data_IF_166114449540
#
_entry.id   IF_166114449540
#
_cell.length_a   1.000
_cell.length_b   1.000
_cell.length_c   1.000
_cell.angle_alpha   90.00
_cell.angle_beta   90.00
_cell.angle_gamma   90.00
#
_symmetry.space_group_name_H-M   'P 1'
#
loop_
_entity.id
_entity.type
_entity.pdbx_description
1 polymer ?
#
# COMPACT_ATOMS: atom_id res chain seq x y z
N UNK A 1 -24.90 27.69 25.59
CA UNK A 1 -25.23 26.77 24.58
C UNK A 1 -24.91 27.86 23.18
N UNK A 2 -26.35 28.95 23.22
CA UNK A 2 -26.38 29.97 22.06
C UNK A 2 -24.96 30.52 21.39
N UNK A 3 -23.32 30.63 22.33
CA UNK A 3 -22.91 31.26 21.62
C UNK A 3 -21.60 30.23 20.90
N UNK A 4 -21.93 29.38 21.62
CA UNK A 4 -21.25 27.66 20.18
C UNK A 4 -22.41 27.64 19.08
N UNK A 5 -23.48 27.44 19.22
CA UNK A 5 -24.26 27.06 17.54
C UNK A 5 -24.65 28.83 17.47
N UNK A 6 -23.79 29.85 17.46
CA UNK A 6 -23.78 31.02 16.66
C UNK A 6 -22.89 30.71 15.84
N UNK A 7 -21.60 30.27 16.66
CA UNK A 7 -19.92 30.34 16.01
C UNK A 7 -20.30 29.30 14.77
N UNK A 8 -20.71 27.85 15.48
CA UNK A 8 -21.16 27.28 14.26
C UNK A 8 -21.65 27.33 13.27
N UNK A 9 -22.58 28.02 13.47
CA UNK A 9 -23.51 28.29 11.78
C UNK A 9 -22.92 29.40 11.41
N UNK A 10 -22.17 30.61 11.93
CA UNK A 10 -21.08 30.92 10.78
C UNK A 10 -19.97 30.28 10.21
N UNK A 11 -19.74 29.45 10.88
CA UNK A 11 -18.71 28.34 10.60
C UNK A 11 -19.41 27.48 9.52
N UNK A 12 -20.53 26.57 9.62
CA UNK A 12 -21.33 26.41 8.67
C UNK A 12 -21.73 27.15 7.53
N UNK A 13 -21.60 28.17 7.31
CA UNK A 13 -21.96 29.30 6.13
C UNK A 13 -20.88 29.48 5.57
N UNK A 14 -19.74 29.74 6.42
CA UNK A 14 -18.29 30.13 5.46
C UNK A 14 -17.30 28.83 4.74
N UNK A 15 -18.09 27.92 5.36
CA UNK A 15 -17.64 26.44 4.67
C UNK A 15 -18.62 25.77 3.17
N UNK A 16 -19.88 26.71 3.49
CA UNK A 16 -20.48 26.69 2.55
C UNK A 16 -20.14 26.08 0.97
N UNK A 17 -19.72 27.26 0.51
CA UNK A 17 -18.70 27.23 -0.61
C UNK A 17 -18.18 25.67 -0.99
N UNK A 18 -17.05 25.88 0.35
CA UNK A 18 -16.44 24.74 0.16
C UNK A 18 -17.05 23.18 0.30
N UNK A 19 -18.39 23.28 1.17
CA UNK A 19 -19.32 21.74 0.78
C UNK A 19 -19.79 21.81 -0.81
N UNK A 20 -19.98 22.49 -1.11
CA UNK A 20 -21.13 22.64 -2.39
C UNK A 20 -19.68 22.47 -3.07
N UNK A 21 -18.12 22.79 -3.31
CA UNK A 21 -17.14 22.23 -4.35
C UNK A 21 -17.21 20.45 -3.74
N UNK A 22 -17.43 20.43 -2.52
CA UNK A 22 -16.79 18.78 -2.20
C UNK A 22 -17.92 17.56 -2.49
N UNK A 23 -19.06 18.19 -2.76
CA UNK A 23 -20.36 17.56 -2.95
C UNK A 23 -20.55 17.87 -4.86
N UNK A 24 -19.70 18.88 -5.47
CA UNK A 24 -19.33 18.55 -7.24
C UNK A 24 -18.01 17.75 -7.48
N UNK A 25 -17.03 17.68 -6.74
CA UNK A 25 -15.74 16.79 -6.70
C UNK A 25 -16.15 15.47 -6.47
N UNK A 26 -17.41 14.87 -5.47
CA UNK A 26 -17.77 13.72 -5.06
C UNK A 26 -18.86 12.90 -6.62
N UNK A 27 -19.60 14.31 -7.23
CA UNK A 27 -20.81 14.27 -8.21
C UNK A 27 -19.67 13.44 -9.52
N UNK A 28 -18.28 14.46 -9.54
CA UNK A 28 -17.30 13.88 -11.15
C UNK A 28 -16.68 13.03 -9.96
N UNK A 29 -16.43 11.99 -8.85
CA UNK A 29 -15.94 10.77 -9.00
C UNK A 29 -16.60 9.78 -8.99
N UNK A 30 -18.02 9.63 -8.64
CA UNK A 30 -19.44 8.84 -9.05
C UNK A 30 -19.43 9.25 -10.75
N UNK A 31 -19.25 9.93 -11.58
CA UNK A 31 -19.47 9.93 -12.73
C UNK A 31 -18.08 9.67 -13.61
N UNK A 32 -16.96 9.45 -13.25
CA UNK A 32 -15.84 8.89 -13.18
C UNK A 32 -15.94 7.43 -12.89
N UNK A 33 -16.42 6.75 -12.32
CA UNK A 33 -16.21 5.53 -12.12
C UNK A 33 -17.83 4.48 -12.45
N UNK A 34 -18.87 5.53 -13.12
CA UNK A 34 -19.74 4.92 -13.88
C UNK A 34 -19.07 5.21 -15.39
N UNK A 35 -18.36 5.99 -15.96
CA UNK A 35 -18.14 5.91 -17.07
C UNK A 35 -17.01 4.79 -17.07
N UNK A 36 -15.90 4.72 -16.18
CA UNK A 36 -15.27 3.42 -15.90
C UNK A 36 -15.35 2.02 -15.52
N UNK A 37 -16.52 1.52 -15.86
CA UNK A 37 -17.39 -0.04 -15.20
C UNK A 37 -15.86 -0.63 -14.60
N UNK A 38 -14.94 -0.82 -15.80
CA UNK A 38 -13.52 -2.02 -15.19
C UNK A 38 -13.57 -1.85 -13.52
N UNK A 39 -13.40 -0.75 -13.10
CA UNK A 39 -12.89 -0.08 -11.76
C UNK A 39 -13.13 -1.00 -10.58
N UNK A 40 -14.60 -0.95 -11.12
CA UNK A 40 -15.89 -1.77 -10.22
C UNK A 40 -16.20 -3.16 -10.27
N UNK A 41 -16.67 -3.52 -11.80
CA UNK A 41 -17.46 -4.42 -12.38
C UNK A 41 -16.03 -5.22 -12.92
N UNK A 42 -16.55 -6.65 -12.70
CA UNK A 42 -15.87 -7.37 -13.90
C UNK A 42 -16.64 -7.73 -15.36
N UNK A 43 -16.15 -6.89 -16.50
CA UNK A 43 -16.86 -7.35 -17.83
C UNK A 43 -16.63 -8.67 -17.73
N UNK A 44 -17.57 -8.95 -17.96
CA UNK A 44 -17.83 -11.34 -18.47
C UNK A 44 -17.31 -11.53 -19.49
N UNK A 45 -15.85 -10.82 -19.96
CA UNK A 45 -15.38 -11.58 -21.20
C UNK A 45 -13.62 -12.09 -20.63
N UNK A 46 -13.26 -12.00 -19.27
CA UNK A 46 -11.88 -12.61 -18.64
C UNK A 46 -12.02 -12.43 -16.93
N UNK A 47 -11.78 -14.02 -16.67
CA UNK A 47 -11.40 -14.11 -15.38
C UNK A 47 -10.21 -12.83 -14.74
N UNK A 48 -9.27 -12.55 -15.58
CA UNK A 48 -7.91 -11.64 -15.44
C UNK A 48 -8.43 -9.99 -15.56
N UNK A 49 -9.75 -9.83 -15.28
CA UNK A 49 -10.48 -8.49 -15.31
C UNK A 49 -11.32 -8.29 -13.91
N UNK A 50 -10.90 -9.01 -12.83
CA UNK A 50 -11.97 -9.17 -11.81
C UNK A 50 -11.53 -7.87 -11.22
N UNK A 51 -12.35 -6.99 -10.38
CA UNK A 51 -12.21 -5.44 -10.31
C UNK A 51 -10.81 -4.88 -9.52
N UNK A 52 -10.42 -4.44 -9.74
CA UNK A 52 -9.04 -4.13 -8.98
C UNK A 52 -8.97 -3.96 -7.52
N UNK A 53 -10.04 -3.74 -6.45
CA UNK A 53 -10.14 -3.97 -5.16
C UNK A 53 -10.49 -5.83 -4.75
N UNK A 54 -10.92 -5.93 -5.81
CA UNK A 54 -10.84 -7.38 -5.23
C UNK A 54 -9.80 -8.39 -5.75
N UNK A 55 -9.18 -8.18 -6.86
CA UNK A 55 -7.82 -8.45 -7.30
C UNK A 55 -7.22 -8.36 -6.04
N UNK A 56 -6.84 -7.05 -5.61
CA UNK A 56 -5.80 -6.53 -4.54
C UNK A 56 -6.12 -7.30 -3.29
N UNK A 57 -7.37 -6.99 -2.47
CA UNK A 57 -7.92 -8.09 -1.36
C UNK A 57 -7.31 -9.50 -1.45
N UNK A 58 -7.48 -10.03 -2.32
CA UNK A 58 -7.32 -11.72 -3.16
C UNK A 58 -5.82 -11.89 -2.62
N UNK A 59 -5.18 -10.61 -3.28
CA UNK A 59 -3.56 -10.74 -3.07
C UNK A 59 -3.23 -10.49 -1.80
N UNK A 60 -3.72 -9.69 -0.85
CA UNK A 60 -3.36 -9.43 0.18
C UNK A 60 -4.12 -10.13 1.35
N UNK A 61 -4.73 -11.44 0.56
CA UNK A 61 -5.43 -12.77 1.25
C UNK A 61 -4.57 -13.95 1.21
N UNK A 62 -3.62 -13.94 0.09
CA UNK A 62 -2.71 -14.91 -0.27
C UNK A 62 -1.60 -14.34 0.39
N UNK A 63 -1.21 -12.94 0.45
CA UNK A 63 0.32 -12.89 1.19
C UNK A 63 -0.34 -13.09 2.50
N UNK A 64 -1.65 -12.82 3.50
CA UNK A 64 -2.41 -13.58 3.72
C UNK A 64 -1.61 -14.98 4.48
N UNK A 65 -2.38 -16.02 4.20
CA UNK A 65 -1.92 -17.30 4.54
C UNK A 65 -0.38 -17.75 4.55
N UNK A 66 -0.15 -17.36 2.96
CA UNK A 66 1.45 -17.32 3.04
C UNK A 66 2.55 -16.86 4.37
N UNK A 67 2.13 -15.99 4.61
CA UNK A 67 3.26 -15.89 5.55
C UNK A 67 3.04 -16.27 7.17
N UNK A 68 1.48 -16.56 7.27
CA UNK A 68 0.47 -17.36 8.68
C UNK A 68 1.32 -18.42 8.49
N UNK A 69 1.23 -19.19 7.34
CA UNK A 69 1.55 -20.50 7.13
C UNK A 69 3.30 -20.52 7.45
N UNK A 70 4.07 -20.01 6.93
CA UNK A 70 5.42 -19.84 6.70
C UNK A 70 5.67 -19.87 8.42
N UNK A 71 5.51 -18.82 8.57
CA UNK A 71 5.62 -18.71 10.36
C UNK A 71 4.98 -19.57 10.84
N UNK A 72 4.02 -20.69 10.72
CA UNK A 72 3.49 -21.72 11.75
C UNK A 72 4.65 -22.89 11.32
N UNK A 73 5.35 -23.05 10.16
CA UNK A 73 6.16 -23.96 9.64
C UNK A 73 7.02 -23.39 11.00
N UNK A 74 7.72 -22.76 10.69
CA UNK A 74 9.11 -22.40 11.72
C UNK A 74 8.41 -22.27 13.18
N UNK A 75 7.40 -22.30 13.60
CA UNK A 75 7.21 -22.86 14.99
C UNK A 75 7.11 -24.40 15.28
N UNK A 76 6.56 -25.56 14.13
CA UNK A 76 6.57 -26.14 13.91
C UNK A 76 7.53 -27.61 13.60
N UNK A 77 8.81 -26.99 12.60
CA UNK A 77 9.89 -27.20 13.20
C UNK A 77 10.90 -26.61 13.62
N UNK A 78 11.44 -28.18 14.56
CA UNK A 78 12.86 -28.05 15.55
C UNK A 78 13.66 -27.11 15.59
N UNK A 79 13.23 -26.56 14.27
CA UNK A 79 14.46 -25.76 13.21
C UNK A 79 15.02 -24.49 14.18
N UNK A 80 15.49 -24.64 15.47
CA UNK A 80 16.09 -23.57 15.76
C UNK A 80 17.26 -22.82 14.89
N UNK A 81 17.36 -21.70 14.75
CA UNK A 81 18.37 -20.40 13.98
C UNK A 81 19.80 -21.32 14.84
N UNK A 82 20.10 -21.53 16.02
CA UNK A 82 21.50 -22.26 16.28
C UNK A 82 21.90 -23.36 15.42
N UNK A 83 21.07 -24.10 14.77
CA UNK A 83 21.37 -24.99 14.08
C UNK A 83 22.36 -24.48 12.41
N UNK A 84 21.83 -23.61 11.76
CA UNK A 84 22.71 -23.06 10.92
C UNK A 84 23.39 -21.79 11.33
N UNK A 85 23.73 -21.62 12.71
CA UNK A 85 24.57 -20.11 13.37
C UNK A 85 25.66 -21.21 13.20
N UNK A 86 25.46 -22.78 13.90
CA UNK A 86 26.67 -23.47 14.35
C UNK A 86 27.61 -23.90 12.87
N UNK A 87 26.33 -24.34 12.03
CA UNK A 87 26.99 -24.12 10.47
C UNK A 87 27.65 -23.85 10.25
N UNK A 88 27.70 -22.29 10.61
CA UNK A 88 28.34 -21.49 9.57
C UNK A 88 29.41 -21.09 10.74
N UNK A 89 29.72 -21.02 11.62
CA UNK A 89 30.49 -21.20 12.90
C UNK A 89 31.36 -21.86 12.93
N UNK A 90 31.02 -22.92 12.68
CA UNK A 90 31.87 -24.04 12.32
C UNK A 90 32.73 -24.35 10.95
N UNK A 91 32.58 -23.94 10.14
CA UNK A 91 33.04 -23.37 9.24
C UNK A 91 33.65 -22.29 8.91
N UNK A 92 34.00 -21.47 9.76
CA UNK A 92 34.31 -20.26 9.89
C UNK A 92 35.29 -20.52 11.04
N UNK A 93 35.22 -21.61 12.02
CA UNK A 93 35.95 -21.71 13.30
C UNK A 93 37.40 -22.76 12.62
N UNK A 94 36.81 -23.60 11.28
CA UNK A 94 38.18 -24.61 10.80
C UNK A 94 39.05 -23.94 10.52
N UNK A 95 38.50 -22.46 9.62
CA UNK A 95 38.93 -21.69 8.63
C UNK A 95 40.35 -20.81 10.11
N UNK A 96 39.93 -20.05 10.77
CA UNK A 96 40.92 -19.90 12.54
C UNK A 96 41.61 -20.66 12.83
N UNK A 97 41.19 -22.29 13.11
CA UNK A 97 42.09 -22.97 13.88
C UNK A 97 43.73 -23.00 13.64
N UNK A 98 44.77 -22.08 12.83
CA UNK A 98 46.19 -22.38 13.05
C UNK A 98 46.65 -20.94 13.81
N UNK A 99 45.67 -20.16 14.64
CA UNK A 99 46.11 -19.15 15.20
C UNK A 99 45.22 -18.70 16.53
N UNK A 100 45.57 -19.28 17.84
CA UNK A 100 45.93 -18.77 19.15
C UNK A 100 45.54 -20.31 20.04
N UNK A 101 46.92 -19.88 21.23
CA UNK A 101 47.29 -21.06 22.16
C UNK A 101 45.52 -20.45 23.41
N UNK A 102 44.68 -19.69 23.10
CA UNK A 102 43.55 -19.88 24.35
C UNK A 102 42.63 -21.11 24.43
N UNK A 103 42.50 -21.62 25.72
CA UNK A 103 41.81 -22.42 26.12
C UNK A 103 40.13 -22.37 25.62
N UNK A 104 39.50 -23.65 25.34
CA UNK A 104 38.14 -23.55 24.72
C UNK A 104 37.10 -23.23 25.14
N UNK A 105 36.22 -22.11 25.34
CA UNK A 105 35.39 -21.41 25.63
C UNK A 105 34.00 -22.42 25.13
N UNK A 106 34.25 -24.13 25.73
CA UNK A 106 33.21 -24.88 25.09
C UNK A 106 31.94 -24.70 25.89
N UNK A 107 30.68 -24.12 25.68
CA UNK A 107 29.65 -24.38 26.70
C UNK A 107 29.42 -26.11 27.17
N UNK A 108 29.01 -26.06 28.41
CA UNK A 108 29.23 -27.43 29.00
C UNK A 108 27.55 -27.62 28.48
N UNK A 109 27.53 -28.99 27.68
CA UNK A 109 26.04 -29.49 27.41
C UNK A 109 25.35 -30.34 28.04
N UNK A 110 25.41 -29.50 29.19
CA UNK A 110 24.31 -30.70 30.24
C UNK A 110 23.09 -31.31 29.72
N UNK A 111 23.26 -32.08 29.58
CA UNK A 111 22.19 -33.67 28.57
C UNK A 111 22.09 -34.20 30.18
N UNK A 112 20.57 -33.96 30.72
CA UNK A 112 20.42 -34.43 32.02
C UNK A 112 19.58 -35.66 31.59
N UNK A 113 20.15 -36.96 32.14
CA UNK A 113 19.43 -38.04 32.09
C UNK A 113 18.20 -38.66 33.20
N UNK A 114 17.22 -38.65 33.27
CA UNK A 114 16.50 -39.13 34.29
C UNK A 114 16.20 -40.27 34.18
N UNK A 115 15.86 -41.35 35.09
CA UNK A 115 15.63 -42.77 35.47
C UNK A 115 14.64 -43.05 36.25
N UNK A 116 13.85 -44.13 35.82
CA UNK A 116 12.91 -44.26 37.03
C UNK A 116 13.19 -45.14 38.67
N UNK A 117 14.55 -45.29 38.10
CA UNK A 117 15.28 -46.14 39.15
C UNK A 117 17.14 -45.95 38.90
N UNK A 118 17.70 -44.48 39.72
CA UNK A 118 19.02 -44.37 39.44
C UNK A 118 20.06 -45.56 39.90
N UNK A 119 19.78 -46.55 40.39
CA UNK A 119 21.05 -47.88 40.24
C UNK A 119 20.73 -48.90 39.50
N UNK A 120 19.50 -49.09 39.08
CA UNK A 120 20.15 -50.06 37.69
C UNK A 120 19.30 -49.26 36.14
N UNK A 121 19.75 -47.90 36.28
CA UNK A 121 19.40 -47.56 34.72
C UNK A 121 18.20 -47.56 33.74
N UNK A 122 16.97 -48.15 34.54
CA UNK A 122 15.55 -48.79 34.34
C UNK A 122 14.77 -47.36 33.66
N UNK A 123 14.55 -47.59 32.62
CA UNK A 123 13.33 -46.62 32.42
C UNK A 123 13.78 -44.90 31.70
N UNK A 124 15.20 -45.36 31.50
CA UNK A 124 15.67 -43.70 31.59
C UNK A 124 15.58 -42.87 29.97
N UNK A 125 15.13 -41.85 30.46
CA UNK A 125 14.56 -40.85 29.85
C UNK A 125 15.85 -39.76 29.34
N UNK A 126 16.73 -39.67 27.96
CA UNK A 126 17.52 -38.29 27.80
C UNK A 126 16.81 -37.08 27.95
N UNK A 127 16.74 -36.27 29.00
CA UNK A 127 16.29 -34.81 28.54
C UNK A 127 17.34 -33.78 27.61
N UNK A 128 17.20 -33.44 26.71
CA UNK A 128 18.47 -32.74 26.27
C UNK A 128 18.00 -31.20 26.68
N UNK A 129 18.82 -29.87 26.95
CA UNK A 129 18.27 -28.98 27.90
C UNK A 129 17.57 -28.20 26.44
N UNK A 130 17.50 -28.91 24.82
CA UNK A 130 16.77 -28.14 24.18
C UNK A 130 15.34 -26.64 24.22
N UNK A 131 14.81 -27.43 25.23
CA UNK A 131 13.30 -26.79 26.14
C UNK A 131 13.91 -25.29 26.71
N UNK A 132 14.99 -25.25 26.77
CA UNK A 132 15.49 -23.99 27.88
C UNK A 132 16.42 -23.28 27.15
N UNK A 133 16.64 -22.98 25.33
CA UNK A 133 17.51 -22.32 24.92
C UNK A 133 17.11 -21.38 23.75
N UNK A 134 16.04 -21.74 23.21
CA UNK A 134 15.17 -20.91 21.84
C UNK A 134 14.50 -20.03 22.23
N UNK A 135 14.90 -18.84 22.22
CA UNK A 135 14.34 -17.54 22.68
C UNK A 135 14.76 -16.17 21.76
N UNK A 136 15.99 -16.10 21.93
CA UNK A 136 16.48 -14.95 20.75
C UNK A 136 16.13 -15.21 19.32
N UNK A 137 16.26 -16.70 18.36
CA UNK A 137 16.13 -16.48 17.46
C UNK A 137 14.60 -16.89 16.85
N UNK A 138 14.02 -17.28 17.89
CA UNK A 138 12.84 -17.05 17.11
C UNK A 138 11.95 -15.94 17.46
N UNK A 139 11.83 -15.39 18.31
CA UNK A 139 11.77 -14.12 18.22
C UNK A 139 12.05 -12.92 17.02
N UNK A 140 13.28 -12.99 16.45
CA UNK A 140 14.31 -11.93 15.18
C UNK A 140 13.24 -13.00 14.20
N UNK A 141 13.22 -14.00 13.75
CA UNK A 141 12.29 -15.13 12.58
C UNK A 141 10.89 -14.41 12.83
N UNK A 142 10.05 -14.21 13.85
CA UNK A 142 8.76 -13.59 14.02
C UNK A 142 8.67 -12.67 13.76
N UNK A 143 9.53 -11.65 13.92
CA UNK A 143 9.48 -9.94 13.86
C UNK A 143 10.14 -9.79 12.17
N UNK A 144 11.00 -10.38 11.32
CA UNK A 144 11.39 -10.72 9.71
C UNK A 144 9.88 -11.34 9.06
N UNK A 145 9.46 -12.28 9.90
CA UNK A 145 8.08 -12.55 9.02
C UNK A 145 7.06 -11.56 9.55
N UNK A 146 6.69 -10.56 10.25
CA UNK A 146 5.49 -9.32 10.31
C UNK A 146 6.63 -8.08 9.77
N UNK A 147 7.72 -7.82 9.58
CA UNK A 147 8.30 -7.43 9.00
C UNK A 147 7.24 -7.42 7.37
N UNK A 148 8.11 -8.08 6.59
CA UNK A 148 7.82 -8.75 5.14
C UNK A 148 6.35 -8.82 5.10
N UNK A 149 5.70 -9.15 5.84
CA UNK A 149 4.09 -9.04 5.86
C UNK A 149 3.49 -7.93 5.68
N UNK A 150 4.35 -6.74 6.73
CA UNK A 150 3.73 -5.42 6.06
C UNK A 150 4.25 -4.34 5.22
N UNK A 151 5.49 -5.26 4.75
CA UNK A 151 5.90 -4.51 3.64
C UNK A 151 5.43 -4.91 2.14
N UNK A 152 5.05 -6.07 1.69
CA UNK A 152 4.06 -6.83 0.95
C UNK A 152 2.80 -6.57 1.01
N UNK A 153 2.24 -6.32 1.83
CA UNK A 153 0.54 -6.00 2.14
C UNK A 153 0.77 -4.31 1.56
N UNK A 154 1.70 -3.43 2.21
CA UNK A 154 1.74 -2.10 2.04
C UNK A 154 2.18 -1.83 0.41
N UNK A 155 3.02 -2.55 -0.52
CA UNK A 155 3.41 -3.02 -1.63
C UNK A 155 2.22 -2.79 -2.64
N UNK A 156 1.75 -4.00 -1.67
CA UNK A 156 0.52 -4.52 -3.12
C UNK A 156 -0.59 -3.10 -3.17
N UNK A 157 -1.11 -2.65 -1.80
CA UNK A 157 -1.97 -1.90 -1.75
C UNK A 157 -1.42 -0.12 -2.39
N UNK A 158 -0.32 -0.31 -2.64
CA UNK A 158 0.33 0.97 -3.22
C UNK A 158 0.51 1.15 -4.90
N UNK A 159 0.37 -0.49 -5.21
CA UNK A 159 -0.43 -0.83 -6.86
C UNK A 159 -1.73 -0.65 -7.05
N UNK A 160 -2.36 -0.67 -5.87
CA UNK A 160 -4.10 -0.74 -6.32
C UNK A 160 -4.06 0.72 -6.22
N UNK A 161 -3.78 1.71 -5.66
CA UNK A 161 -3.42 3.41 -5.60
C UNK A 161 -3.58 3.68 -6.55
N UNK A 162 -1.92 3.25 -7.07
CA UNK A 162 -1.55 3.64 -8.48
C UNK A 162 -2.44 3.32 -9.55
N UNK A 163 -2.73 2.09 -9.78
CA UNK A 163 -3.66 1.58 -10.72
C UNK A 163 -4.69 2.40 -11.22
N UNK A 164 -5.45 2.87 -9.98
CA UNK A 164 -6.90 3.06 -9.77
C UNK A 164 -6.53 4.86 -10.19
N UNK A 165 -5.79 5.54 -9.54
CA UNK A 165 -5.40 6.78 -9.83
C UNK A 165 -4.77 7.70 -11.25
N UNK A 166 -3.80 6.67 -11.73
CA UNK A 166 -3.40 6.44 -12.94
C UNK A 166 -5.17 6.66 -14.12
N UNK A 167 -5.89 5.68 -13.90
CA UNK A 167 -6.84 5.35 -14.60
C UNK A 167 -7.98 6.24 -14.38
N UNK A 168 -8.45 7.40 -13.67
CA UNK A 168 -9.26 8.39 -13.14
C UNK A 168 -8.41 9.88 -13.77
N UNK A 169 -6.92 9.81 -13.32
CA UNK A 169 -6.48 10.84 -13.78
C UNK A 169 -5.96 11.13 -15.46
N UNK A 170 -6.09 9.96 -16.07
CA UNK A 170 -5.79 9.92 -17.44
C UNK A 170 -7.25 10.62 -17.85
N UNK A 171 -8.64 10.19 -17.77
CA UNK A 171 -9.70 10.29 -17.47
C UNK A 171 -10.56 11.78 -17.07
N UNK A 172 -9.94 12.29 -16.33
CA UNK A 172 -9.68 13.66 -15.93
C UNK A 172 -9.20 14.60 -16.61
N UNK A 173 -7.95 14.60 -17.42
CA UNK A 173 -7.33 15.08 -17.93
C UNK A 173 -7.92 15.01 -19.58
N UNK A 174 -8.50 14.11 -19.80
CA UNK A 174 -9.03 13.78 -21.50
C UNK A 174 -10.25 14.91 -21.63
N UNK A 175 -10.50 14.99 -22.95
CA UNK A 175 -11.88 16.11 -23.43
C UNK A 175 -12.89 15.30 -23.38
N UNK A 176 -14.48 16.23 -22.87
CA UNK A 176 -15.31 15.37 -22.55
C UNK A 176 -16.22 14.45 -23.71
N UNK A 177 -15.76 15.21 -25.06
CA UNK A 177 -15.70 13.75 -25.93
C UNK A 177 -15.17 12.88 -26.24
N UNK A 178 -14.22 12.42 -25.66
CA UNK A 178 -13.38 11.46 -25.60
C UNK A 178 -13.30 10.78 -23.89
N UNK A 179 -14.05 11.53 -23.03
CA UNK A 179 -13.84 10.52 -21.88
C UNK A 179 -15.24 9.10 -21.76
N UNK A 180 -16.10 8.84 -22.70
CA UNK A 180 -16.30 7.89 -23.24
C UNK A 180 -15.70 6.31 -23.43
N UNK A 181 -14.16 6.74 -24.01
CA UNK A 181 -13.43 6.18 -24.79
C UNK A 181 -12.40 4.94 -23.06
N UNK A 182 -13.01 5.48 -22.44
CA UNK A 182 -11.81 5.16 -21.30
C UNK A 182 -12.09 3.50 -20.47
N UNK A 183 -11.95 2.77 -21.31
CA UNK A 183 -12.49 1.34 -21.12
C UNK A 183 -11.22 0.56 -20.62
N UNK A 184 -11.23 -1.03 -20.04
CA UNK A 184 -10.60 -2.08 -19.83
C UNK A 184 -9.14 -1.58 -20.49
N UNK A 185 -8.58 -1.47 -21.78
CA UNK A 185 -7.20 -1.00 -21.64
C UNK A 185 -6.64 -0.23 -21.19
N UNK A 186 -6.95 0.80 -20.64
CA UNK A 186 -6.60 2.26 -19.97
C UNK A 186 -6.46 1.61 -18.59
N UNK A 187 -6.74 0.42 -18.17
CA UNK A 187 -6.72 0.24 -16.76
C UNK A 187 -5.40 -0.99 -17.25
N UNK A 188 -5.42 -1.67 -17.73
CA UNK A 188 -4.17 -2.16 -17.68
C UNK A 188 -3.29 -1.53 -18.05
N UNK A 189 -2.85 -0.78 -18.92
CA UNK A 189 -1.97 0.22 -19.52
C UNK A 189 -1.35 1.01 -18.32
N UNK A 190 -2.48 1.49 -17.28
CA UNK A 190 -1.82 2.17 -16.13
C UNK A 190 -1.24 1.02 -15.20
N UNK A 191 -1.40 -0.40 -14.83
CA UNK A 191 -0.99 -1.58 -14.42
C UNK A 191 0.63 -1.92 -14.64
N UNK A 192 0.29 -1.74 -16.53
CA UNK A 192 1.77 -2.09 -16.91
C UNK A 192 2.79 -0.97 -16.48
N UNK A 193 2.07 0.70 -16.69
CA UNK A 193 3.16 1.53 -16.14
C UNK A 193 3.36 1.66 -14.77
N UNK A 194 2.56 1.35 -13.70
CA UNK A 194 3.08 1.04 -12.72
C UNK A 194 4.39 0.18 -12.37
N UNK A 195 4.33 -1.18 -13.05
CA UNK A 195 5.06 -2.46 -12.59
C UNK A 195 6.35 -1.82 -13.49
N UNK A 196 6.30 -1.56 -14.71
CA UNK A 196 7.93 -0.72 -15.31
C UNK A 196 8.30 -0.01 -15.25
N UNK A 197 7.54 1.25 -14.50
CA UNK A 197 8.09 2.77 -14.20
C UNK A 197 8.02 3.44 -13.12
N UNK A 198 7.36 2.59 -12.13
CA UNK A 198 7.22 3.02 -11.05
C UNK A 198 6.83 2.19 -9.70
N UNK A 199 7.39 0.61 -9.80
CA UNK A 199 8.03 0.41 -9.04
C UNK A 199 8.65 0.14 -8.03
N UNK A 200 9.74 1.10 -8.17
CA UNK A 200 10.35 2.02 -6.83
C UNK A 200 10.10 2.59 -6.04
N UNK A 201 9.13 3.33 -6.60
CA UNK A 201 8.39 4.30 -5.82
C UNK A 201 7.30 3.57 -4.67
N UNK A 202 6.93 2.42 -5.40
CA UNK A 202 5.69 1.69 -4.97
C UNK A 202 6.85 1.12 -3.44
N UNK A 203 7.65 0.51 -3.86
CA UNK A 203 8.84 -0.45 -2.75
C UNK A 203 9.06 0.58 -1.87
N UNK A 204 9.56 2.02 -1.68
CA UNK A 204 10.06 3.08 -1.05
C UNK A 204 8.83 3.31 -0.30
N UNK A 205 8.16 3.98 -0.79
CA UNK A 205 6.54 4.14 -0.08
C UNK A 205 6.10 3.59 0.96
N UNK A 206 5.92 1.83 0.59
CA UNK A 206 5.80 0.94 1.26
C UNK A 206 6.73 0.30 2.49
N UNK A 207 7.83 0.59 2.26
CA UNK A 207 8.88 -0.02 3.18
C UNK A 207 8.84 1.23 4.29
N UNK A 208 9.01 2.50 4.06
CA UNK A 208 8.88 3.58 5.37
C UNK A 208 7.95 2.95 5.99
N UNK A 209 6.33 2.95 5.59
CA UNK A 209 5.36 2.52 6.39
C UNK A 209 5.37 1.48 7.10
N UNK A 210 5.89 0.27 6.56
CA UNK A 210 6.03 -1.25 6.47
C UNK A 210 7.45 -1.68 8.23
N UNK A 211 8.67 -0.06 8.13
CA UNK A 211 9.34 -0.27 9.53
C UNK A 211 8.75 0.77 10.25
N UNK A 212 7.89 1.62 10.12
CA UNK A 212 6.99 2.39 11.74
C UNK A 212 6.51 1.50 12.05
N UNK A 213 5.66 0.62 10.74
CA UNK A 213 4.78 -0.41 12.02
C UNK A 213 5.32 -1.60 12.62
N UNK A 214 6.80 -2.13 12.05
CA UNK A 214 7.68 -2.97 12.43
C UNK A 214 7.92 -2.39 13.68
N UNK A 215 8.92 -0.89 14.17
CA UNK A 215 9.55 -0.53 15.13
C UNK A 215 8.08 -0.43 16.13
N UNK A 216 6.61 0.33 15.98
CA UNK A 216 5.17 0.38 16.50
C UNK A 216 4.93 -1.05 16.96
N UNK A 217 5.39 -2.15 16.14
CA UNK A 217 4.88 -3.90 17.03
C UNK A 217 5.90 -4.00 17.68
N UNK A 218 7.37 -4.12 17.74
CA UNK A 218 8.21 -4.26 18.23
C UNK A 218 7.81 -3.50 19.68
N UNK A 219 7.88 -2.51 19.46
CA UNK A 219 7.66 -1.75 20.37
C UNK A 219 6.43 -1.90 21.60
N UNK A 220 5.11 -2.43 20.77
CA UNK A 220 4.00 -3.13 21.52
C UNK A 220 4.04 -4.69 21.91
N UNK A 221 4.83 -5.20 21.44
CA UNK A 221 5.94 -6.06 21.85
C UNK A 221 6.33 -6.58 23.01
N UNK A 222 7.12 -5.63 23.36
CA UNK A 222 8.26 -5.36 24.80
C UNK A 222 7.36 -4.90 25.54
N UNK A 223 6.84 -4.21 25.34
CA UNK A 223 5.73 -3.52 26.04
C UNK A 223 4.51 -4.58 26.64
N UNK A 224 4.55 -5.15 25.65
CA UNK A 224 3.06 -5.92 25.81
C UNK A 224 3.64 -7.32 26.73
N UNK A 225 4.94 -8.00 26.35
CA UNK A 225 5.15 -8.93 27.69
C UNK A 225 5.35 -8.42 28.87
N UNK A 226 5.79 -7.05 28.84
CA UNK A 226 6.11 -6.31 30.73
C UNK A 226 4.67 -6.01 30.95
N UNK A 227 3.30 -6.32 30.42
CA UNK A 227 2.01 -5.50 31.15
C UNK A 227 1.38 -7.62 31.00
N UNK A 228 1.46 -8.47 30.03
CA UNK A 228 0.67 -9.62 30.00
C UNK A 228 1.71 -10.32 31.32
N UNK A 229 2.52 -10.38 31.92
CA UNK A 229 3.14 -10.67 33.15
C UNK A 229 1.96 -10.18 34.21
N UNK A 230 1.16 -9.01 34.37
CA UNK A 230 0.38 -7.75 35.25
C UNK A 230 -1.44 -8.99 34.79
N UNK A 231 -1.54 -10.12 33.76
CA UNK A 231 -2.49 -10.57 33.75
C UNK A 231 -2.34 -12.32 34.16
N UNK A 232 -0.60 -12.70 34.25
CA UNK A 232 -0.82 -14.16 34.38
C UNK A 232 -0.23 -14.28 36.03
N UNK A 233 0.52 -12.92 36.43
CA UNK A 233 0.86 -13.03 37.67
C UNK A 233 0.08 -12.35 38.62
N UNK A 234 -0.62 -13.60 39.13
CA UNK A 234 -1.20 -13.82 40.77
C UNK A 234 0.07 -14.40 41.30
N UNK A 235 0.67 -14.87 40.87
CA UNK A 235 1.88 -15.89 41.08
C UNK A 235 3.01 -15.22 41.58
N UNK A 236 4.23 -14.08 40.69
CA UNK A 236 5.45 -13.70 40.94
C UNK A 236 5.53 -12.13 41.41
N UNK A 237 4.51 -12.36 42.50
CA UNK A 237 5.03 -10.97 43.05
C UNK A 237 6.54 -10.55 43.46
N UNK A 238 7.43 -10.48 42.79
CA UNK A 238 8.92 -10.01 43.47
C UNK A 238 9.68 -9.58 42.05
N UNK A 239 9.23 -8.86 41.10
CA UNK A 239 10.56 -8.47 40.54
C UNK A 239 9.97 -7.00 39.45
N UNK A 240 10.59 -5.86 40.03
CA UNK A 240 10.57 -4.60 38.88
C UNK A 240 8.93 -3.72 39.19
N UNK A 241 8.86 -2.94 39.58
CA UNK A 241 8.13 -2.16 39.58
C UNK A 241 8.28 -0.62 38.62
N UNK A 242 8.53 -1.38 37.59
CA UNK A 242 8.95 -0.27 36.41
C UNK A 242 7.88 1.24 36.62
N UNK A 243 8.69 2.11 37.03
CA UNK A 243 8.82 3.46 37.39
C UNK A 243 7.67 4.31 36.42
N UNK A 244 6.56 5.06 37.06
CA UNK A 244 5.57 5.73 36.49
C UNK A 244 5.82 6.51 34.95
N UNK A 245 6.95 7.18 35.33
CA UNK A 245 7.72 7.87 34.32
C UNK A 245 8.07 7.23 32.93
N UNK A 246 8.46 5.61 33.39
CA UNK A 246 8.60 4.70 31.49
C UNK A 246 7.33 4.83 31.30
N UNK A 247 6.37 3.98 32.17
CA UNK A 247 5.29 3.97 31.69
C UNK A 247 4.68 5.49 30.50
N UNK A 248 4.87 6.45 31.26
CA UNK A 248 4.38 7.57 30.77
C UNK A 248 4.91 7.58 29.35
N UNK A 249 6.54 7.81 29.65
CA UNK A 249 7.40 7.40 28.25
C UNK A 249 6.89 6.68 26.97
N UNK A 250 6.96 5.46 26.92
CA UNK A 250 6.52 4.42 26.39
C UNK A 250 5.11 5.17 25.73
N UNK A 251 4.19 4.71 26.58
CA UNK A 251 2.47 5.54 25.78
C UNK A 251 3.17 6.76 24.94
N UNK A 252 3.86 7.99 25.19
CA UNK A 252 3.87 8.86 24.34
C UNK A 252 4.23 8.20 23.11
N UNK A 253 5.47 7.73 22.99
CA UNK A 253 6.50 6.92 22.06
C UNK A 253 5.22 6.51 21.41
N UNK A 254 4.43 5.56 21.40
CA UNK A 254 3.46 4.73 20.86
C UNK A 254 2.39 5.74 20.25
N UNK A 255 2.14 6.85 21.19
CA UNK A 255 1.08 7.94 20.61
C UNK A 255 2.10 8.52 18.92
N UNK A 256 3.10 9.24 19.34
CA UNK A 256 3.92 9.68 18.27
C UNK A 256 4.22 8.79 16.80
N UNK A 257 4.57 7.33 17.73
CA UNK A 257 4.25 6.42 16.06
C UNK A 257 3.23 6.09 15.56
N UNK A 258 2.36 6.08 16.00
CA UNK A 258 1.22 5.72 15.66
C UNK A 258 0.34 7.32 14.28
N UNK A 259 0.90 8.14 15.28
CA UNK A 259 0.26 9.84 14.13
C UNK A 259 1.47 9.59 13.02
N UNK A 260 2.49 9.09 12.77
CA UNK A 260 3.61 9.39 12.07
C UNK A 260 3.11 8.32 11.16
N UNK A 261 2.59 7.18 11.59
CA UNK A 261 2.09 5.89 10.65
C UNK A 261 0.98 6.30 9.96
N UNK A 262 0.08 7.20 10.62
CA UNK A 262 -0.85 7.75 9.84
C UNK A 262 -0.80 8.77 9.09
N UNK A 263 0.30 9.82 9.47
CA UNK A 263 0.63 10.75 8.67
C UNK A 263 1.44 9.79 7.33
N UNK A 264 2.25 9.48 7.61
CA UNK A 264 3.08 8.23 6.21
C UNK A 264 2.03 7.90 5.39
N UNK A 265 1.17 7.25 5.77
CA UNK A 265 0.41 6.75 5.00
C UNK A 265 -0.68 7.66 4.48
N UNK A 266 -1.19 8.87 4.46
CA UNK A 266 -1.63 9.97 4.15
C UNK A 266 -0.92 10.54 3.06
N UNK A 267 0.36 11.09 3.51
CA UNK A 267 1.41 11.54 2.66
C UNK A 267 1.99 10.43 1.56
N UNK A 268 2.38 9.48 1.40
CA UNK A 268 2.67 8.58 0.59
C UNK A 268 1.20 8.28 -0.52
N UNK A 269 0.12 8.06 0.01
CA UNK A 269 -1.37 7.91 -0.84
C UNK A 269 -1.18 9.05 -1.90
N UNK A 270 -0.86 10.60 -1.67
CA UNK A 270 -1.04 11.40 -2.01
C UNK A 270 0.52 11.61 -3.26
N UNK A 271 1.50 10.92 -2.40
CA UNK A 271 2.69 11.05 -3.26
C UNK A 271 2.69 10.06 -4.52
N UNK A 272 1.48 8.66 -4.40
CA UNK A 272 1.51 8.01 -5.13
C UNK A 272 0.99 7.89 -6.24
N UNK A 273 -0.72 9.13 -6.00
CA UNK A 273 -1.29 9.94 -7.17
C UNK A 273 -0.50 10.48 -8.03
N UNK A 274 0.13 11.46 -7.39
CA UNK A 274 1.03 12.45 -8.24
C UNK A 274 1.83 12.14 -9.19
N UNK A 275 3.13 10.77 -8.62
CA UNK A 275 3.64 9.85 -8.94
C UNK A 275 3.11 9.71 -10.28
N UNK A 276 1.72 8.27 -10.37
CA UNK A 276 1.12 8.62 -11.72
C UNK A 276 1.24 9.10 -13.00
N UNK A 277 0.33 10.55 -12.24
CA UNK A 277 -0.22 11.56 -12.98
C UNK A 277 1.06 12.26 -13.98
N UNK A 278 2.24 12.34 -13.41
CA UNK A 278 2.87 13.16 -13.46
C UNK A 278 4.55 12.79 -13.64
N UNK A 279 4.82 11.20 -13.48
CA UNK A 279 6.29 10.89 -13.95
C UNK A 279 6.86 11.32 -13.03
N UNK A 280 6.43 11.81 -12.06
CA UNK A 280 7.73 12.45 -11.08
C UNK A 280 8.33 11.28 -10.15
N UNK A 281 9.91 11.44 -9.41
CA UNK A 281 10.25 10.60 -8.35
C UNK A 281 9.68 11.06 -6.92
N UNK A 282 9.61 9.76 -6.50
CA UNK A 282 8.70 9.33 -4.85
C UNK A 282 8.60 10.69 -4.13
N UNK A 283 10.04 11.18 -3.78
CA UNK A 283 10.23 12.73 -3.04
C UNK A 283 9.45 13.91 -3.48
N UNK A 284 10.01 14.42 -5.12
CA UNK A 284 9.66 15.55 -5.24
C UNK A 284 8.01 15.32 -5.41
N UNK A 285 7.47 14.16 -5.73
CA UNK A 285 5.95 13.84 -5.59
C UNK A 285 5.25 13.85 -4.14
N UNK A 286 6.02 13.57 -3.14
CA UNK A 286 5.32 13.96 -1.72
C UNK A 286 5.72 15.63 -1.05
N UNK A 287 6.75 16.03 -1.40
CA UNK A 287 6.63 17.62 -1.23
C UNK A 287 5.23 18.44 -2.15
N UNK A 288 5.47 17.71 -3.59
CA UNK A 288 4.61 18.75 -4.27
C UNK A 288 3.38 18.61 -3.94
N UNK A 289 2.99 17.18 -3.55
CA UNK A 289 1.01 16.83 -3.53
C UNK A 289 0.80 17.32 -2.24
N UNK A 290 1.77 17.44 -0.90
CA UNK A 290 1.50 18.11 0.36
C UNK A 290 1.43 19.72 0.11
N UNK A 291 2.36 20.12 -0.44
CA UNK A 291 2.00 21.66 -0.88
C UNK A 291 0.54 21.77 -1.37
N UNK A 292 0.48 21.44 -2.56
CA UNK A 292 -0.90 21.34 -3.11
C UNK A 292 -2.07 20.92 -2.01
N UNK A 293 -1.73 20.14 -1.26
CA UNK A 293 -3.11 20.36 -0.48
C UNK A 293 -3.06 21.52 0.96
N UNK A 294 -1.76 21.44 1.10
CA UNK A 294 -1.99 22.93 2.19
C UNK A 294 -2.44 23.74 2.10
N UNK A 295 -1.86 24.59 0.22
CA UNK A 295 -2.23 25.70 -0.19
C UNK A 295 -3.97 25.72 -0.36
N UNK A 296 -4.89 24.83 -0.41
CA UNK A 296 -5.78 24.38 -0.46
C UNK A 296 -6.49 23.76 0.96
N UNK A 297 -5.98 23.70 1.73
CA UNK A 297 -6.69 23.02 3.09
C UNK A 297 -7.90 23.15 3.26
N UNK A 298 -8.35 24.10 3.57
CA UNK A 298 -9.58 24.47 3.81
C UNK A 298 -10.88 23.79 2.83
N UNK A 299 -10.13 23.57 1.25
CA UNK A 299 -11.13 23.40 0.62
C UNK A 299 -11.38 21.43 0.92
N UNK A 300 -9.32 21.07 0.98
CA UNK A 300 -9.25 19.60 1.23
C UNK A 300 -9.76 18.94 2.56
N UNK A 301 -9.71 19.76 4.02
CA UNK A 301 -10.34 19.34 4.83
C UNK A 301 -12.15 18.90 4.70
N UNK A 302 -12.39 20.31 4.43
CA UNK A 302 -13.77 20.58 4.02
C UNK A 302 -14.85 18.81 3.30
N UNK A 303 -13.91 18.42 2.44
CA UNK A 303 -13.92 17.39 1.15
C UNK A 303 -13.47 16.22 2.02
N UNK A 304 -12.94 16.29 2.88
CA UNK A 304 -12.31 15.14 3.96
C UNK A 304 -13.34 14.61 5.22
N UNK A 305 -13.76 16.15 6.08
CA UNK A 305 -14.68 15.69 6.23
C UNK A 305 -16.67 15.45 5.66
N UNK A 306 -16.97 15.79 4.75
CA UNK A 306 -18.54 15.03 3.82
C UNK A 306 -17.99 14.08 3.30
N UNK A 307 -16.68 13.94 2.40
CA UNK A 307 -16.32 12.17 2.15
C UNK A 307 -16.76 11.20 3.07
N UNK A 308 -15.98 11.58 4.70
CA UNK A 308 -16.21 10.69 5.91
C UNK A 308 -17.81 10.40 6.70
N UNK A 309 -18.60 11.05 5.70
CA UNK A 309 -19.99 11.35 6.35
C UNK A 309 -20.72 10.06 5.29
N UNK A 310 -20.66 10.78 3.91
CA UNK A 310 -21.26 9.80 2.75
C UNK A 310 -20.63 8.33 3.06
N UNK A 311 -19.38 8.06 3.26
CA UNK A 311 -18.44 6.77 3.47
C UNK A 311 -19.00 6.46 4.64
N UNK A 312 -19.16 6.53 5.66
CA UNK A 312 -20.07 5.94 7.57
C UNK A 312 -21.55 5.76 6.54
N UNK A 313 -22.42 6.50 5.84
CA UNK A 313 -23.00 6.27 5.72
C UNK A 313 -23.74 5.29 4.82
N UNK A 314 -22.73 5.39 3.80
CA UNK A 314 -22.90 3.79 2.70
C UNK A 314 -22.21 2.57 3.65
N UNK A 315 -20.96 2.58 4.22
CA UNK A 315 -21.28 1.31 5.11
C UNK A 315 -22.66 1.00 5.91
N UNK A 316 -23.04 1.57 6.83
CA UNK A 316 -24.15 2.01 7.54
C UNK A 316 -24.97 1.02 6.68
N UNK A 317 -25.66 2.03 5.52
CA UNK A 317 -26.57 1.87 4.51
C UNK A 317 -26.67 0.11 4.41
N UNK A 318 -25.64 -0.07 3.89
CA UNK A 318 -25.47 -1.19 3.42
C UNK A 318 -25.79 -2.36 4.34
N UNK A 319 -24.63 -2.37 5.31
CA UNK A 319 -25.23 -3.11 6.56
C UNK A 319 -26.37 -3.21 7.13
N UNK A 320 -27.31 -2.41 7.47
CA UNK A 320 -28.72 -2.39 7.91
C UNK A 320 -29.43 -2.83 6.62
N UNK A 321 -29.69 -2.71 5.32
CA UNK A 321 -30.15 -3.15 4.02
C UNK A 321 -30.12 -4.32 4.07
N UNK A 322 -28.63 -5.00 3.69
CA UNK A 322 -28.50 -6.48 3.62
C UNK A 322 -29.01 -7.27 4.57
N UNK A 323 -28.86 -6.97 6.31
CA UNK A 323 -29.10 -7.87 7.17
C UNK A 323 -30.58 -7.26 7.41
N UNK A 324 -31.77 -6.59 7.17
CA UNK A 324 -33.09 -6.96 7.14
C UNK A 324 -33.21 -7.56 6.05
N UNK A 325 -32.65 -7.92 4.57
CA UNK A 325 -33.40 -8.33 3.59
C UNK A 325 -33.49 -9.82 4.05
N UNK A 326 -32.08 -9.96 4.65
CA UNK A 326 -31.50 -11.74 4.93
C UNK A 326 -32.65 -11.92 5.84
N UNK A 327 -33.27 -11.27 7.03
CA UNK A 327 -33.83 -10.97 8.16
C UNK A 327 -35.44 -11.56 7.71
N UNK A 328 -36.00 -10.42 6.45
CA UNK A 328 -37.14 -10.43 6.05
C UNK A 328 -36.87 -11.74 4.90
N UNK A 329 -36.39 -12.52 3.94
CA UNK A 329 -36.29 -13.54 3.39
C UNK A 329 -36.25 -15.12 4.18
N UNK A 330 -36.04 -14.98 5.23
CA UNK A 330 -36.29 -16.13 5.87
C UNK A 330 -37.30 -15.80 6.94
N UNK A 331 -37.83 -14.88 7.16
CA UNK A 331 -38.74 -14.80 7.87
C UNK A 331 -40.60 -14.73 7.26
N UNK A 332 -40.67 -14.58 6.38
CA UNK A 332 -41.48 -14.26 5.41
C UNK A 332 -41.81 -15.04 4.05
N UNK A 333 -40.38 -15.90 3.41
CA UNK A 333 -40.12 -16.49 2.45
C UNK A 333 -39.38 -17.76 2.64
N UNK A 334 -39.68 -18.57 3.58
CA UNK A 334 -39.17 -19.82 3.58
C UNK A 334 -38.95 -20.91 3.06
N UNK A 335 -39.62 -20.89 1.51
CA UNK A 335 -39.70 -21.79 0.65
C UNK A 335 -37.84 -22.14 -0.01
N UNK A 336 -37.07 -21.41 0.21
CA UNK A 336 -35.65 -21.67 -0.36
C UNK A 336 -35.42 -22.28 1.03
N UNK A 337 -35.41 -22.61 1.74
CA UNK A 337 -34.44 -23.14 3.19
C UNK A 337 -35.03 -24.27 2.98
N UNK A 338 -34.00 -25.53 2.57
CA UNK A 338 -34.31 -27.21 2.48
C UNK A 338 -34.29 -27.60 3.97
N UNK A 339 -33.97 -26.67 4.75
CA UNK A 339 -33.82 -27.17 6.34
C UNK A 339 -34.05 -25.92 7.07
N UNK A 340 -34.87 -25.82 8.35
CA UNK A 340 -35.67 -25.10 9.08
C UNK A 340 -33.78 -24.67 9.95
N UNK A 341 -33.62 -23.12 9.57
CA UNK A 341 -32.84 -22.64 10.32
C UNK A 341 -33.12 -22.48 12.04
N UNK A 342 -32.29 -23.09 13.10
CA UNK A 342 -32.53 -22.98 14.78
C UNK A 342 -32.23 -21.61 14.81
N UNK A 343 -31.70 -20.85 14.75
CA UNK A 343 -31.95 -19.39 14.41
C UNK A 343 -31.56 -18.01 13.74
N UNK A 344 -32.45 -17.42 13.50
CA UNK A 344 -32.47 -16.11 12.56
C UNK A 344 -30.78 -15.12 12.68
N UNK A 345 -30.83 -15.64 14.32
CA UNK A 345 -29.97 -14.37 14.58
C UNK A 345 -28.58 -14.59 13.72
N UNK A 346 -28.01 -15.93 13.66
CA UNK A 346 -26.32 -16.64 13.01
C UNK A 346 -26.33 -15.98 11.85
N UNK A 347 -27.71 -16.34 10.59
CA UNK A 347 -27.30 -15.74 9.31
C UNK A 347 -26.86 -14.29 9.05
N UNK A 348 -28.13 -13.51 9.74
CA UNK A 348 -27.72 -12.25 9.78
C UNK A 348 -26.92 -11.51 10.38
N UNK A 349 -26.17 -12.00 11.09
CA UNK A 349 -24.77 -11.57 11.66
C UNK A 349 -24.46 -12.27 10.51
N UNK A 350 -23.74 -13.04 9.82
CA UNK A 350 -22.79 -13.57 9.00
C UNK A 350 -22.58 -12.34 8.21
N UNK A 351 -24.15 -12.37 7.60
CA UNK A 351 -24.15 -11.37 6.24
C UNK A 351 -23.97 -9.92 6.86
N UNK A 352 -24.14 -9.45 8.00
CA UNK A 352 -23.60 -7.97 8.74
C UNK A 352 -22.46 -7.91 8.14
N UNK A 353 -21.54 -9.16 8.75
CA UNK A 353 -19.79 -9.29 8.87
C UNK A 353 -19.44 -8.87 7.31
N UNK A 354 -19.97 -9.95 6.15
CA UNK A 354 -19.94 -10.09 5.09
C UNK A 354 -20.43 -8.76 4.24
N UNK A 355 -21.53 -7.90 4.68
CA UNK A 355 -21.96 -6.96 3.51
C UNK A 355 -20.86 -5.88 4.23
N UNK A 356 -20.01 -5.64 5.33
CA UNK A 356 -19.21 -4.48 5.85
C UNK A 356 -17.85 -4.68 5.03
N UNK A 357 -17.43 -6.47 5.17
CA UNK A 357 -15.96 -6.09 4.45
C UNK A 357 -16.24 -5.79 2.74
N UNK A 358 -17.60 -6.28 2.14
CA UNK A 358 -17.30 -6.06 0.54
C UNK A 358 -17.87 -4.25 0.77
N UNK A 359 -18.96 -3.94 1.25
CA UNK A 359 -18.57 -2.57 1.13
C UNK A 359 -17.60 -1.39 1.79
N UNK A 360 -16.60 -2.40 2.81
CA UNK A 360 -15.15 -1.42 2.68
C UNK A 360 -14.12 -1.68 1.45
N UNK A 361 -14.53 -2.55 0.82
CA UNK A 361 -13.89 -3.02 -0.38
C UNK A 361 -13.76 -1.58 -1.84
N UNK A 362 -14.95 -2.05 -2.07
CA UNK A 362 -15.60 -0.78 -3.04
C UNK A 362 -15.27 0.58 -2.40
N UNK A 363 -16.08 1.47 -1.45
CA UNK A 363 -15.69 2.23 -1.09
C UNK A 363 -14.47 3.19 -0.60
N UNK A 364 -13.71 2.12 -0.47
CA UNK A 364 -11.58 2.18 -0.14
C UNK A 364 -11.18 2.68 -1.57
N UNK A 365 -12.41 2.51 -2.63
CA UNK A 365 -11.80 2.76 -4.17
C UNK A 365 -12.23 4.13 -4.73
N UNK A 366 -13.60 4.45 -3.97
CA UNK A 366 -14.31 5.39 -4.06
C UNK A 366 -13.68 6.96 -3.39
N UNK A 367 -12.54 6.39 -2.76
CA UNK A 367 -11.85 7.30 -1.35
C UNK A 367 -10.67 7.46 -2.31
N UNK A 368 -10.07 6.70 -2.98
CA UNK A 368 -9.35 6.80 -4.05
C UNK A 368 -9.45 7.73 -5.15
N UNK A 369 -10.59 7.58 -6.03
CA UNK A 369 -10.76 8.27 -6.59
C UNK A 369 -11.31 9.88 -5.86
N UNK A 370 -11.87 9.79 -5.61
CA UNK A 370 -12.17 11.57 -4.61
C UNK A 370 -10.87 11.99 -4.11
N UNK A 371 -9.60 11.34 -3.87
CA UNK A 371 -8.33 11.72 -3.32
C UNK A 371 -7.81 12.40 -4.80
N UNK A 372 -7.68 11.41 -5.56
CA UNK A 372 -7.44 11.77 -6.92
C UNK A 372 -8.08 13.01 -7.95
N UNK A 373 -9.06 12.65 -8.20
CA UNK A 373 -9.65 14.56 -8.41
C UNK A 373 -9.80 15.38 -7.57
N UNK A 374 -9.93 15.36 -6.34
CA UNK A 374 -9.10 16.66 -5.78
C UNK A 374 -7.86 17.03 -5.89
N UNK A 375 -6.69 16.06 -5.77
CA UNK A 375 -5.54 16.36 -6.47
C UNK A 375 -5.58 16.71 -7.77
N UNK A 376 -5.56 16.21 -8.54
CA UNK A 376 -5.76 16.95 -10.26
C UNK A 376 -6.54 18.35 -10.25
N UNK A 377 -7.68 18.61 -9.93
CA UNK A 377 -8.50 20.29 -9.37
C UNK A 377 -7.41 20.92 -8.65
N UNK A 378 -6.71 20.87 -7.80
CA UNK A 378 -5.81 21.25 -7.21
C UNK A 378 -4.44 21.75 -7.91
N UNK A 379 -4.25 20.91 -8.95
CA UNK A 379 -3.03 21.01 -9.85
C UNK A 379 -3.43 21.74 -10.58
N UNK A 380 -4.71 21.80 -11.34
CA UNK A 380 -5.37 22.09 -12.64
C UNK A 380 -5.34 24.05 -11.80
N UNK A 381 -6.24 23.97 -10.83
CA UNK A 381 -5.81 25.56 -10.01
C UNK A 381 -4.85 26.27 -10.21
N UNK A 382 -3.46 25.48 -10.02
CA UNK A 382 -2.23 25.88 -9.66
C UNK A 382 -1.50 26.26 -11.21
N UNK A 383 -2.08 25.59 -12.20
CA UNK A 383 -1.60 25.85 -13.52
C UNK A 383 -2.72 27.15 -14.28
N UNK A 384 -3.83 27.15 -13.83
CA UNK A 384 -4.77 28.27 -14.75
C UNK A 384 -5.13 29.35 -13.68
N UNK A 385 -4.85 29.31 -12.35
CA UNK A 385 -4.51 30.81 -11.50
C UNK A 385 -6.60 30.98 -11.79
N UNK A 386 -7.51 30.52 -11.22
CA UNK A 386 -9.11 29.92 -11.16
C UNK A 386 -9.49 29.02 -10.90
N UNK A 387 -10.47 29.35 -9.88
CA UNK A 387 -11.56 28.30 -9.07
C UNK A 387 -12.06 27.15 -9.34
N UNK A 388 -11.36 26.59 -10.91
CA UNK A 388 -11.78 25.37 -11.35
C UNK A 388 -13.09 25.43 -12.05
N UNK A 389 -13.10 26.50 -11.91
CA UNK A 389 -15.09 26.99 -12.41
C UNK A 389 -14.56 27.70 -13.59
N UNK A 390 -14.23 27.93 -14.12
CA UNK A 390 -13.64 28.48 -15.86
C UNK A 390 -14.08 27.52 -16.63
N UNK A 391 -15.11 28.04 -17.53
CA UNK A 391 -15.48 27.54 -18.60
C UNK A 391 -14.52 26.88 -19.68
N UNK A 392 -13.33 27.40 -19.71
CA UNK A 392 -12.43 26.78 -20.78
C UNK A 392 -11.77 25.28 -19.91
N UNK A 393 -11.89 24.89 -18.62
CA UNK A 393 -11.39 23.66 -18.51
C UNK A 393 -12.29 22.62 -19.02
N UNK A 394 -13.75 22.85 -19.47
CA UNK A 394 -14.33 22.07 -20.28
C UNK A 394 -14.66 22.24 -21.60
N UNK A 395 -13.86 23.08 -22.26
CA UNK A 395 -14.02 23.73 -23.77
C UNK A 395 -12.75 24.15 -24.48
N UNK A 396 -11.88 23.30 -25.15
CA UNK A 396 -10.87 23.64 -25.49
C UNK A 396 -9.55 24.43 -24.73
N UNK A 397 -8.47 24.77 -25.21
CA UNK A 397 -7.71 24.35 -25.99
C UNK A 397 -6.05 23.31 -25.88
N UNK A 398 -5.48 22.78 -26.95
CA UNK A 398 -4.72 22.03 -26.40
C UNK A 398 -2.90 23.03 -25.84
N UNK A 399 -2.60 22.45 -24.80
CA UNK A 399 -1.12 23.42 -23.82
C UNK A 399 -0.55 22.72 -25.34
N UNK A 400 0.88 24.00 -25.74
CA UNK A 400 2.07 23.41 -26.12
C UNK A 400 3.18 22.94 -25.07
N UNK A 401 3.77 22.64 -25.77
CA UNK A 401 4.92 22.17 -24.31
C UNK A 401 5.83 23.33 -24.65
N UNK A 402 6.10 24.02 -23.74
CA UNK A 402 6.73 25.31 -23.81
C UNK A 402 7.87 25.33 -22.52
N UNK A 403 9.01 24.79 -23.75
CA UNK A 403 10.66 25.00 -23.09
C UNK A 403 10.90 26.00 -22.32
N UNK A 404 11.28 26.01 -20.76
CA UNK A 404 12.34 26.49 -20.25
C UNK A 404 12.86 27.95 -20.92
N UNK A 405 13.04 28.93 -20.60
CA UNK A 405 13.96 29.85 -21.45
C UNK A 405 13.83 31.14 -20.70
N UNK A 406 15.06 31.49 -20.05
CA UNK A 406 15.38 32.23 -19.51
C UNK A 406 16.07 34.21 -20.04
N UNK A 407 16.19 35.14 -20.01
CA UNK A 407 16.54 36.31 -20.64
C UNK A 407 17.82 37.52 -20.36
N UNK A 408 17.63 37.94 -20.92
CA UNK A 408 18.68 39.17 -20.64
C UNK A 408 20.17 38.83 -21.88
N UNK A 409 20.76 39.86 -22.31
CA UNK A 409 20.30 41.31 -21.70
C UNK A 409 21.20 42.11 -23.33
N UNK A 410 21.07 43.18 -23.84
CA UNK A 410 21.10 43.59 -25.19
C UNK A 410 21.65 44.97 -25.26
N UNK A 411 22.16 45.34 -26.30
CA UNK A 411 22.90 46.34 -27.30
C UNK A 411 23.31 46.16 -28.48
N UNK A 412 23.09 47.44 -29.22
CA UNK A 412 23.83 47.81 -30.27
C UNK A 412 25.31 47.59 -30.49
N UNK A 413 25.60 47.28 -31.44
CA UNK A 413 25.79 48.53 -32.91
C UNK A 413 26.39 47.41 -34.03
N UNK A 414 26.07 47.71 -35.42
CA UNK A 414 26.74 48.17 -37.08
C UNK A 414 26.54 46.09 -37.47
N UNK A 415 26.91 46.27 -38.73
CA UNK A 415 26.84 45.42 -39.68
C UNK A 415 28.19 45.38 -40.60
N UNK A 416 28.36 43.89 -41.10
CA UNK A 416 29.19 43.88 -42.22
C UNK A 416 28.18 42.58 -42.86
N UNK A 417 28.67 42.26 -44.45
CA UNK A 417 27.64 41.29 -45.20
C UNK A 417 28.30 39.95 -45.78
N UNK A 418 27.78 39.36 -46.00
CA UNK A 418 28.22 37.75 -47.13
C UNK A 418 27.91 36.95 -47.02
N UNK A 419 26.62 36.49 -47.29
CA UNK A 419 26.74 35.51 -48.40
C UNK A 419 26.90 33.49 -48.28
N UNK A 420 26.17 32.80 -48.39
CA UNK A 420 25.89 31.87 -48.91
C UNK A 420 24.63 30.63 -48.86
N UNK A 421 23.38 30.53 -49.15
CA UNK A 421 22.56 29.49 -50.02
C UNK A 421 22.76 28.52 -48.85
N UNK A 422 21.68 27.77 -49.37
CA UNK A 422 21.40 26.40 -48.56
C UNK A 422 21.03 25.67 -49.36
N UNK A 423 20.84 23.97 -48.92
CA UNK A 423 20.02 23.20 -50.24
C UNK A 423 19.61 21.80 -48.92
N UNK A 424 19.02 20.93 -49.72
CA UNK A 424 18.32 19.43 -48.93
C UNK A 424 18.42 18.56 -49.72
N UNK A 425 18.50 17.32 -49.03
CA UNK A 425 18.49 15.91 -49.88
C UNK A 425 18.72 14.93 -48.99
N UNK A 426 18.56 13.52 -48.74
CA UNK A 426 17.56 12.61 -49.69
C UNK A 426 18.21 11.95 -50.37
N UNK A 427 18.49 10.50 -50.48
CA UNK A 427 19.15 9.27 -50.71
C UNK A 427 18.35 7.91 -51.64
N UNK A 428 18.23 8.27 -52.49
CA UNK A 428 17.53 6.45 -53.08
C UNK A 428 18.58 5.95 -53.52
N UNK A 429 18.69 4.56 -53.63
CA UNK A 429 18.97 3.37 -54.24
C UNK A 429 20.24 2.39 -54.96
N UNK A 430 20.37 1.71 -55.61
CA UNK A 430 20.98 0.95 -56.39
C UNK A 430 20.70 -0.19 -57.49
N UNK A 431 21.28 -1.34 -57.87
CA UNK A 431 22.74 -1.23 -57.92
C UNK A 431 23.35 -1.19 -59.41
N UNK A 432 23.82 -2.17 -59.99
CA UNK A 432 24.13 -3.89 -60.40
C UNK A 432 25.98 -4.43 -60.04
N UNK A 433 25.49 -5.37 -59.94
CA UNK A 433 26.77 -6.38 -60.63
C UNK A 433 28.01 -7.33 -59.86
N UNK A 434 27.71 -8.31 -60.39
CA UNK A 434 28.60 -9.48 -59.51
C UNK A 434 30.12 -10.14 -60.34
N UNK A 435 30.82 -11.34 -59.49
CA UNK A 435 30.84 -12.35 -60.15
C UNK A 435 31.11 -13.68 -58.75
N UNK A 436 30.86 -14.69 -58.93
CA UNK A 436 30.39 -16.02 -58.54
C UNK A 436 31.92 -16.77 -58.20
N UNK A 437 31.83 -17.83 -56.92
CA UNK A 437 32.81 -18.45 -56.62
C UNK A 437 32.50 -19.57 -56.33
N UNK A 438 33.51 -20.63 -56.85
CA UNK A 438 33.49 -22.28 -56.54
C UNK A 438 33.37 -22.99 -55.31
N UNK A 439 33.00 -24.00 -55.22
CA UNK A 439 32.95 -24.82 -54.09
C UNK A 439 34.04 -25.99 -53.67
N UNK A 440 34.50 -25.84 -52.67
CA UNK A 440 35.62 -27.12 -52.80
C UNK A 440 35.12 -28.80 -52.52
N UNK A 441 35.40 -29.37 -52.88
CA UNK A 441 35.09 -31.20 -52.73
C UNK A 441 35.94 -31.65 -51.17
N UNK A 442 35.44 -33.15 -50.85
CA UNK A 442 35.55 -33.66 -50.40
C UNK A 442 36.16 -35.42 -50.42
N UNK A 443 36.90 -35.79 -50.24
CA UNK A 443 37.06 -37.04 -50.43
C UNK A 443 37.28 -37.93 -48.59
N UNK A 444 36.51 -38.91 -48.46
CA UNK A 444 37.10 -40.44 -47.84
C UNK A 444 37.92 -40.60 -47.11
N UNK A 445 37.29 -40.77 -45.47
CA UNK A 445 37.93 -41.74 -44.45
C UNK A 445 36.64 -42.38 -44.13
#
# INVERSE_FOLDING_TARGET
MTAFTVILFFVVIALGRAVNLSIEMMKHATVAMMKIPSILTSEHRAILTCSVPIVITIVDLIVFLFFAWSYTLTLSSNLTLTDYTHQIMGVVSDYLRPVSPFPSFLAENSTSMICEDPKTMTNCTLISKSISGSTSSDVVLAFWHLFMWFWTSGFVNAIGVMVVAGTIGKWYFKKEEEKGDVGSTTLLQALCCVLTYHLGSVAYGSLVIAVIQLVRSIMLWVIGARVTDRYIDRKFKETQTMNPLVKCGFKCCHCCLFCLEKCMRYISRNAYILVINRGQNFFKASVESFSLLVANLAKVTTLKSVSTLFIWIGKVGNCVFTSLFVAFMILNCPDWLSHPVISVVSPVLISLCLSYIISSIFIDVFVITVDTIMLCYCEDMRKNGTDGTAEGAIGSKPSAQQKEGEAGTGAKTEATETTVIAAQGAYPDAPPDAPEAPPPDAPVA
#
